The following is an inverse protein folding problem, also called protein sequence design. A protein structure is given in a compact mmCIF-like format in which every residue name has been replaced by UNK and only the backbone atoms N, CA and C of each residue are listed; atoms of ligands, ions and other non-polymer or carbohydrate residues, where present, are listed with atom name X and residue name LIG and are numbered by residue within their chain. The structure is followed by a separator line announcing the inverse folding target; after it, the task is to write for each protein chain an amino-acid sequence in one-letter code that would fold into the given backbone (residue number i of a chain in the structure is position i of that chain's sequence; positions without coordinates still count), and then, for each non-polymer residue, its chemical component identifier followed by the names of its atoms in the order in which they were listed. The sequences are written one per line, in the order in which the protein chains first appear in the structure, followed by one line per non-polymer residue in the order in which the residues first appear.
data_IF_225229664837
#
_entry.id   IF_225229664837
#
_cell.length_a   1.000
_cell.length_b   1.000
_cell.length_c   1.000
_cell.angle_alpha   90.00
_cell.angle_beta   90.00
_cell.angle_gamma   90.00
#
_symmetry.space_group_name_H-M   'P 1'
#
loop_
_entity.id
_entity.type
_entity.pdbx_description
1 polymer ?
#
# COMPACT_ATOMS: atom_id res chain seq x y z
N UNK A 1 -65.20 -4.71 14.32
CA UNK A 1 -63.90 -3.33 13.97
C UNK A 1 -63.08 -4.13 14.73
N UNK A 2 -62.13 -5.23 14.31
CA UNK A 2 -61.26 -6.02 14.39
C UNK A 2 -60.13 -6.56 13.25
N UNK A 3 -60.29 -6.04 12.24
CA UNK A 3 -59.67 -6.56 10.63
C UNK A 3 -58.43 -5.58 10.89
N UNK A 4 -58.05 -4.19 10.61
CA UNK A 4 -57.54 -3.13 10.35
C UNK A 4 -55.87 -2.97 11.09
N UNK A 5 -55.82 -3.44 11.89
CA UNK A 5 -54.83 -4.13 13.07
C UNK A 5 -53.20 -4.45 12.65
N UNK A 6 -53.70 -6.00 11.75
CA UNK A 6 -52.55 -6.57 11.72
C UNK A 6 -52.03 -6.47 10.62
N UNK A 7 -52.31 -5.51 9.78
CA UNK A 7 -51.43 -5.31 8.05
C UNK A 7 -50.22 -4.14 8.74
N UNK A 8 -50.92 -3.47 9.01
CA UNK A 8 -49.98 -2.02 9.92
C UNK A 8 -48.47 -2.81 10.18
N UNK A 9 -48.75 -3.52 11.37
CA UNK A 9 -47.72 -4.73 11.97
C UNK A 9 -46.76 -5.05 11.05
N UNK A 10 -47.22 -5.98 10.35
CA UNK A 10 -46.54 -7.02 9.09
C UNK A 10 -45.89 -5.86 8.32
N UNK A 11 -46.63 -4.80 7.77
CA UNK A 11 -45.53 -3.77 6.75
C UNK A 11 -44.61 -3.34 7.76
N UNK A 12 -44.84 -3.01 9.01
CA UNK A 12 -43.54 -2.27 9.65
C UNK A 12 -42.26 -3.44 9.88
N UNK A 13 -42.60 -4.25 10.11
CA UNK A 13 -42.15 -5.63 10.39
C UNK A 13 -41.29 -5.92 8.86
N UNK A 14 -41.55 -5.94 8.00
CA UNK A 14 -41.12 -5.86 6.60
C UNK A 14 -39.84 -4.81 6.08
N UNK A 15 -40.57 -3.52 6.70
CA UNK A 15 -40.08 -2.51 6.06
C UNK A 15 -38.62 -2.59 6.98
N UNK A 16 -38.71 -2.85 8.60
CA UNK A 16 -37.27 -3.25 9.57
C UNK A 16 -36.65 -4.26 8.76
N UNK A 17 -36.87 -5.10 8.45
CA UNK A 17 -36.60 -6.65 7.92
C UNK A 17 -35.83 -5.77 6.46
N UNK A 18 -36.12 -5.14 5.69
CA UNK A 18 -36.06 -4.46 4.60
C UNK A 18 -34.80 -3.59 4.62
N UNK A 19 -34.96 -2.55 6.00
CA UNK A 19 -33.87 -2.04 6.19
C UNK A 19 -32.87 -2.77 7.04
N UNK A 20 -33.19 -3.34 7.68
CA UNK A 20 -32.28 -4.13 8.20
C UNK A 20 -30.92 -5.08 7.19
N UNK A 21 -31.77 -6.00 6.11
CA UNK A 21 -30.78 -6.19 4.80
C UNK A 21 -30.64 -5.63 4.24
N UNK A 22 -30.98 -4.42 4.05
CA UNK A 22 -30.35 -3.10 3.07
C UNK A 22 -28.85 -3.01 3.98
N UNK A 23 -29.01 -2.62 5.39
CA UNK A 23 -28.22 -2.14 6.19
C UNK A 23 -27.09 -3.13 6.24
N UNK A 24 -27.13 -4.58 6.46
CA UNK A 24 -26.35 -5.66 6.21
C UNK A 24 -25.73 -5.92 4.80
N UNK A 25 -26.69 -5.51 4.24
CA UNK A 25 -25.73 -5.42 2.41
C UNK A 25 -25.23 -4.50 2.12
N UNK A 26 -25.73 -3.26 2.83
CA UNK A 26 -24.29 -2.19 2.29
C UNK A 26 -23.01 -2.12 3.47
N UNK A 27 -23.13 -2.57 4.49
CA UNK A 27 -22.05 -3.39 5.63
C UNK A 27 -21.50 -4.74 5.10
N UNK A 28 -21.85 -5.30 3.84
CA UNK A 28 -21.52 -6.25 3.65
C UNK A 28 -20.43 -6.42 2.06
N UNK A 29 -20.92 -4.49 1.61
CA UNK A 29 -20.05 -4.48 0.55
C UNK A 29 -18.30 -3.83 1.50
N UNK A 30 -17.41 -4.49 0.80
CA UNK A 30 -15.92 -4.70 1.56
C UNK A 30 -15.48 -3.08 0.91
N UNK A 31 -15.92 -2.13 1.82
CA UNK A 31 -15.69 -0.61 0.27
C UNK A 31 -14.02 -0.30 0.84
N UNK A 32 -13.18 -0.71 -0.10
CA UNK A 32 -11.77 -0.48 -0.10
C UNK A 32 -11.28 0.98 0.17
N UNK A 33 -10.43 0.91 1.11
CA UNK A 33 -9.97 2.65 0.93
C UNK A 33 -8.77 2.82 0.37
N UNK A 34 -9.13 4.32 -0.15
CA UNK A 34 -7.74 4.49 -1.05
C UNK A 34 -6.81 5.36 0.10
N UNK A 35 -5.04 4.64 -0.14
CA UNK A 35 -4.10 5.04 0.31
C UNK A 35 -4.48 6.73 -0.19
N UNK A 36 -4.41 7.44 0.92
CA UNK A 36 -4.03 9.18 0.51
C UNK A 36 -2.67 9.41 -0.13
N UNK A 37 -1.52 8.48 0.15
CA UNK A 37 -0.28 9.02 -0.40
C UNK A 37 -0.11 8.56 -2.29
N UNK A 38 0.25 9.69 -2.61
CA UNK A 38 0.48 9.32 -4.29
C UNK A 38 1.64 8.98 -4.53
N UNK A 39 1.46 6.80 -4.74
CA UNK A 39 2.37 6.26 -5.02
C UNK A 39 2.31 5.59 -6.01
N UNK A 40 3.56 5.11 -7.11
CA UNK A 40 3.70 4.38 -8.28
C UNK A 40 3.31 3.09 -8.00
N UNK A 41 2.41 2.15 -9.17
CA UNK A 41 1.90 1.17 -8.99
C UNK A 41 1.12 1.12 -7.66
N UNK A 42 0.22 1.90 -7.26
CA UNK A 42 -0.76 1.67 -5.78
C UNK A 42 -1.93 0.38 -6.32
N UNK A 43 -1.94 -0.19 -6.04
CA UNK A 43 -2.99 -1.92 -6.40
C UNK A 43 -4.17 -1.19 -6.15
N UNK A 44 -4.90 -0.37 -5.12
CA UNK A 44 -5.73 0.12 -5.43
C UNK A 44 -6.97 0.14 -6.03
N UNK A 45 -6.91 -0.02 -7.59
CA UNK A 45 -7.87 -0.49 -8.87
C UNK A 45 -8.05 -2.12 -8.79
N UNK A 46 -6.71 -2.75 -8.46
CA UNK A 46 -6.96 -4.33 -8.54
C UNK A 46 -7.26 -4.55 -6.95
N UNK A 47 -7.70 -3.99 -6.07
CA UNK A 47 -8.26 -4.84 -4.87
C UNK A 47 -9.19 -5.61 -5.16
N UNK A 48 -10.05 -5.73 -5.72
CA UNK A 48 -11.41 -6.09 -5.78
C UNK A 48 -10.75 -8.05 -6.53
N UNK A 49 -10.15 -7.66 -7.80
CA UNK A 49 -9.19 -9.10 -7.99
C UNK A 49 -7.79 -9.83 -6.74
N UNK A 50 -7.44 -8.95 -6.43
CA UNK A 50 -6.49 -9.25 -4.86
C UNK A 50 -7.24 -9.92 -3.94
N UNK A 51 -8.69 -9.27 -3.69
CA UNK A 51 -9.26 -9.72 -2.55
C UNK A 51 -9.84 -11.51 -2.89
N UNK A 52 -10.00 -11.20 -3.65
CA UNK A 52 -10.75 -12.70 -4.44
C UNK A 52 -9.53 -13.64 -4.13
N UNK A 53 -8.06 -13.50 -4.51
CA UNK A 53 -7.06 -14.44 -4.82
C UNK A 53 -6.26 -14.43 -3.16
N UNK A 54 -6.36 -13.38 -2.50
CA UNK A 54 -5.85 -13.60 -1.27
C UNK A 54 -6.21 -14.18 -0.08
N UNK A 55 -6.00 -15.53 0.05
CA UNK A 55 -7.33 -16.52 1.37
C UNK A 55 -7.41 -15.79 2.38
N UNK A 56 -8.08 -15.62 3.54
CA UNK A 56 -7.89 -15.83 4.89
C UNK A 56 -7.47 -16.65 5.86
N UNK A 57 -6.58 -15.93 6.77
CA UNK A 57 -5.61 -16.54 7.39
C UNK A 57 -5.09 -16.09 8.44
N UNK A 58 -4.42 -16.62 9.39
CA UNK A 58 -4.05 -16.01 10.99
C UNK A 58 -3.03 -14.71 10.80
N UNK A 59 -1.85 -15.17 9.73
CA UNK A 59 -0.80 -13.91 9.34
C UNK A 59 -0.83 -13.21 7.85
N UNK A 60 -1.00 -12.26 7.55
CA UNK A 60 -0.61 -11.53 6.44
C UNK A 60 0.43 -10.95 6.59
N UNK A 61 1.58 -11.19 5.43
CA UNK A 61 2.36 -9.92 5.34
C UNK A 61 2.47 -9.65 3.58
N UNK A 62 2.61 -7.83 3.75
CA UNK A 62 2.85 -7.35 2.96
C UNK A 62 3.86 -7.25 2.47
N UNK A 63 4.36 -7.92 1.69
CA UNK A 63 6.43 -7.69 1.75
C UNK A 63 6.68 -6.59 1.00
N UNK A 64 6.09 -6.02 0.35
CA UNK A 64 6.51 -4.71 -0.77
C UNK A 64 5.25 -3.69 -0.57
N UNK A 65 4.99 -3.42 0.74
CA UNK A 65 3.82 -2.53 1.24
C UNK A 65 3.40 -1.12 0.40
N UNK A 66 4.59 -0.29 -0.09
CA UNK A 66 4.48 0.64 -0.41
C UNK A 66 3.73 1.29 0.20
N UNK A 67 2.17 1.72 -0.69
CA UNK A 67 1.62 2.63 -0.49
C UNK A 67 0.75 2.11 0.89
N UNK A 68 0.86 0.58 1.43
CA UNK A 68 -0.10 0.46 2.00
C UNK A 68 -1.30 -0.20 1.67
N UNK A 69 -1.75 0.01 0.29
CA UNK A 69 -3.06 -0.28 0.19
C UNK A 69 -3.50 -1.35 0.35
N UNK A 70 -2.90 -2.67 0.04
CA UNK A 70 -3.08 -4.26 0.18
C UNK A 70 -3.01 -4.82 1.78
N UNK A 71 -2.27 -4.69 2.20
CA UNK A 71 -2.02 -5.34 3.42
C UNK A 71 -3.31 -4.53 4.67
N UNK A 72 -3.68 -2.98 4.48
CA UNK A 72 -4.45 -2.15 5.33
C UNK A 72 -5.78 -2.66 4.68
N UNK A 73 -6.45 -2.59 3.62
CA UNK A 73 -7.43 -3.16 3.29
C UNK A 73 -8.25 -4.81 3.41
N UNK A 74 -7.04 -5.83 3.60
CA UNK A 74 -6.85 -6.71 3.47
C UNK A 74 -7.26 -7.68 5.08
N UNK A 75 -6.71 -6.52 5.65
CA UNK A 75 -5.96 -6.77 7.47
C UNK A 75 -7.92 -7.17 8.26
N UNK A 76 -9.00 -6.95 7.09
CA UNK A 76 -9.94 -8.21 7.94
C UNK A 76 -10.09 -9.82 7.47
N UNK A 77 -9.38 -10.15 6.56
CA UNK A 77 -9.07 -11.33 6.83
C UNK A 77 -8.38 -12.11 7.95
N UNK A 78 -7.24 -11.32 8.62
CA UNK A 78 -6.52 -11.83 8.98
C UNK A 78 -6.49 -11.35 10.87
N UNK A 79 -5.61 -12.14 11.70
CA UNK A 79 -5.45 -11.69 13.19
C UNK A 79 -4.22 -10.93 13.53
N UNK A 80 -3.44 -11.37 12.22
CA UNK A 80 -2.04 -10.35 12.56
C UNK A 80 -1.82 -9.97 10.78
N UNK A 81 -1.34 -8.35 10.90
CA UNK A 81 -0.62 -7.88 9.75
C UNK A 81 0.45 -7.37 9.99
N UNK A 82 1.32 -8.01 9.19
CA UNK A 82 3.00 -7.23 8.87
C UNK A 82 2.87 -6.45 7.92
N UNK A 83 3.08 -5.20 7.93
CA UNK A 83 3.46 -4.41 6.91
C UNK A 83 5.23 -4.26 6.43
N UNK A 84 5.80 -4.61 5.29
CA UNK A 84 7.12 -4.20 5.29
C UNK A 84 7.58 -3.33 4.12
N UNK A 85 8.28 -2.64 4.03
CA UNK A 85 8.84 -2.30 2.54
C UNK A 85 10.42 -1.51 3.03
N UNK A 86 11.21 -2.11 2.23
CA UNK A 86 12.54 -1.08 2.53
C UNK A 86 13.17 -0.10 2.50
N UNK A 87 12.22 0.97 1.95
CA UNK A 87 11.91 2.53 2.49
C UNK A 87 11.61 3.10 3.52
N UNK A 88 13.04 3.10 4.63
CA UNK A 88 12.48 3.69 5.85
C UNK A 88 11.65 4.68 6.11
N UNK A 89 11.74 5.45 5.61
CA UNK A 89 10.78 7.07 5.79
C UNK A 89 9.52 6.63 5.22
N UNK A 90 9.40 5.93 4.11
CA UNK A 90 8.07 5.30 4.18
C UNK A 90 7.18 4.65 5.02
N UNK A 91 7.73 3.47 5.43
CA UNK A 91 7.84 2.65 7.11
C UNK A 91 7.43 3.65 7.94
N UNK A 92 8.20 4.62 8.44
CA UNK A 92 7.95 5.60 9.44
C UNK A 92 6.65 6.62 9.30
N UNK A 93 6.49 6.52 8.30
CA UNK A 93 5.41 7.90 7.58
C UNK A 93 4.23 6.85 7.57
N UNK A 94 4.16 6.08 7.59
CA UNK A 94 2.64 4.66 7.92
C UNK A 94 2.61 4.67 9.44
N UNK A 95 3.78 4.27 9.99
CA UNK A 95 4.36 3.77 11.43
C UNK A 95 3.50 5.15 12.20
N UNK A 96 3.92 6.35 11.70
CA UNK A 96 3.38 7.94 12.47
C UNK A 96 1.75 7.72 11.74
N UNK A 97 1.40 7.73 10.96
CA UNK A 97 -0.21 7.82 10.80
C UNK A 97 -1.18 6.69 11.79
N UNK A 98 -0.67 5.81 11.79
CA UNK A 98 -1.20 4.54 12.71
C UNK A 98 -0.95 4.96 14.10
N UNK A 99 -0.02 5.25 14.91
CA UNK A 99 0.61 5.93 16.06
C UNK A 99 -0.10 6.97 16.36
N UNK A 100 -0.34 8.42 15.69
CA UNK A 100 -0.67 9.43 16.20
C UNK A 100 -1.95 9.32 15.85
N UNK A 101 -2.56 10.21 17.19
CA UNK A 101 -3.81 10.84 16.80
C UNK A 101 -4.01 11.62 15.75
N UNK A 102 -5.59 11.45 15.33
CA UNK A 102 -5.83 11.81 14.13
C UNK A 102 -5.67 13.35 14.19
N UNK A 103 -5.88 14.59 15.04
CA UNK A 103 -5.67 15.89 14.85
C UNK A 103 -4.42 16.06 14.84
N UNK A 104 -3.33 15.03 15.30
CA UNK A 104 -1.64 15.72 15.03
C UNK A 104 -1.13 15.31 13.86
N UNK A 105 -1.81 13.85 13.23
CA UNK A 105 -1.73 14.26 11.58
C UNK A 105 -1.84 14.58 10.89
N UNK A 106 -3.13 15.13 10.75
CA UNK A 106 -3.78 16.53 10.33
C UNK A 106 -3.53 17.85 10.23
N UNK A 107 -2.73 18.08 11.29
CA UNK A 107 -2.08 19.50 12.48
C UNK A 107 -0.89 19.34 11.27
N UNK A 108 0.05 17.83 11.46
CA UNK A 108 1.47 17.71 10.69
C UNK A 108 0.85 18.19 9.00
N UNK A 109 0.11 17.75 8.16
CA UNK A 109 -0.06 18.03 7.44
C UNK A 109 -0.37 19.23 6.65
N UNK A 110 -1.00 19.80 7.36
CA UNK A 110 -1.85 21.18 7.68
C UNK A 110 -0.26 22.32 7.60
N UNK A 111 0.65 21.94 8.64
CA UNK A 111 1.95 22.42 8.78
C UNK A 111 3.20 22.61 7.64
N UNK A 112 3.24 20.83 7.10
CA UNK A 112 3.95 20.89 6.08
C UNK A 112 3.36 21.78 4.80
N UNK A 113 2.31 21.56 4.68
CA UNK A 113 1.85 22.07 3.30
C UNK A 113 1.85 23.72 3.00
N UNK A 114 0.89 23.92 4.44
CA UNK A 114 1.24 25.34 4.33
C UNK A 114 2.40 26.36 3.82
N UNK A 115 3.49 25.38 3.67
CA UNK A 115 4.61 25.57 3.15
C UNK A 115 4.77 25.91 2.24
N UNK A 116 3.72 25.22 1.14
CA UNK A 116 4.53 24.82 -0.27
C UNK A 116 3.51 26.07 -1.38
N UNK A 117 4.06 26.35 -2.25
CA UNK A 117 5.58 25.58 -2.70
C UNK A 117 6.34 26.63 -2.20
N UNK A 118 6.24 27.17 -1.66
CA UNK A 118 7.35 28.35 -1.52
C UNK A 118 8.55 27.73 -0.73
N UNK A 119 8.10 27.10 0.17
CA UNK A 119 9.18 26.02 1.68
C UNK A 119 9.87 24.85 0.78
N UNK A 120 8.73 24.71 -0.68
CA UNK A 120 9.18 23.40 -0.22
C UNK A 120 10.92 22.61 -0.55
N UNK A 121 11.71 24.03 -1.26
CA UNK A 121 13.02 23.36 -1.30
C UNK A 121 13.94 23.55 0.34
N UNK A 122 13.18 23.98 1.38
CA UNK A 122 13.82 24.30 2.62
C UNK A 122 13.05 22.75 3.38
N UNK A 123 11.76 22.51 2.80
CA UNK A 123 11.65 20.72 3.31
C UNK A 123 12.43 19.92 3.41
N UNK A 124 12.38 20.00 1.44
CA UNK A 124 13.22 18.48 0.99
C UNK A 124 14.67 19.10 1.61
N UNK A 125 15.58 19.69 1.61
CA UNK A 125 16.88 19.86 1.91
C UNK A 125 16.91 19.62 3.31
N UNK A 126 15.74 19.76 4.52
CA UNK A 126 15.71 19.81 6.10
C UNK A 126 15.60 17.98 5.97
N UNK A 127 14.38 17.48 5.34
CA UNK A 127 14.59 16.17 5.49
C UNK A 127 16.12 15.40 4.73
N UNK A 128 16.99 15.88 3.92
CA UNK A 128 17.86 15.15 3.03
C UNK A 128 19.11 15.29 4.70
N UNK A 129 19.37 16.30 5.27
CA UNK A 129 20.05 16.45 6.31
C UNK A 129 19.86 15.44 7.64
N UNK A 130 18.36 15.49 7.57
CA UNK A 130 17.74 14.81 8.81
C UNK A 130 17.76 12.89 8.40
N UNK A 131 17.80 13.05 7.04
CA UNK A 131 17.84 11.35 6.87
C UNK A 131 19.08 11.05 6.60
N UNK A 132 20.40 11.88 6.64
CA UNK A 132 21.95 11.83 6.06
C UNK A 132 22.15 11.35 7.83
N UNK A 133 21.75 11.93 9.09
CA UNK A 133 21.98 12.14 10.42
C UNK A 133 21.39 10.99 10.86
N UNK A 134 20.12 10.78 10.46
CA UNK A 134 19.85 9.17 11.48
C UNK A 134 20.32 7.88 10.78
N UNK A 135 20.85 7.99 9.87
CA UNK A 135 21.50 6.71 9.05
C UNK A 135 22.61 6.55 9.56
N UNK A 136 23.60 7.47 10.05
CA UNK A 136 24.89 7.83 11.08
C UNK A 136 24.92 7.07 12.45
N UNK A 137 23.44 6.82 12.52
CA UNK A 137 22.72 6.76 14.13
C UNK A 137 22.89 5.31 13.96
N UNK A 138 22.71 4.48 15.61
CA UNK A 138 22.39 3.24 15.84
C UNK A 138 20.53 3.49 15.57
N UNK A 139 19.84 2.47 14.62
CA UNK A 139 18.43 2.39 14.67
C UNK A 139 17.72 2.12 15.94
N UNK A 140 16.74 3.01 16.42
CA UNK A 140 15.81 2.79 17.35
C UNK A 140 14.42 3.31 17.36
N UNK A 141 13.80 1.84 17.26
CA UNK A 141 12.28 2.23 16.58
C UNK A 141 11.52 3.45 17.52
N UNK A 142 12.38 3.78 18.49
CA UNK A 142 11.38 4.69 19.60
C UNK A 142 11.68 6.32 19.45
N UNK A 143 12.98 6.26 18.15
CA UNK A 143 13.80 7.54 17.80
C UNK A 143 12.86 8.60 17.58
N UNK A 144 12.18 9.98 18.26
CA UNK A 144 11.81 10.66 17.47
C UNK A 144 12.10 11.65 16.45
N UNK A 145 13.55 11.58 15.89
CA UNK A 145 13.93 11.86 14.70
C UNK A 145 13.54 11.00 13.24
N UNK A 146 13.71 9.72 13.49
CA UNK A 146 12.72 9.14 12.92
C UNK A 146 11.59 9.39 12.61
N UNK A 147 10.52 9.51 13.74
CA UNK A 147 9.22 10.48 13.68
C UNK A 147 8.81 11.08 12.80
N UNK A 148 10.11 12.36 13.07
CA UNK A 148 10.05 13.46 12.13
C UNK A 148 10.30 13.28 10.59
N UNK A 149 11.48 12.15 10.40
CA UNK A 149 11.70 12.09 9.06
C UNK A 149 10.61 11.57 8.43
N UNK A 150 9.30 10.45 9.06
CA UNK A 150 8.37 10.34 8.14
C UNK A 150 7.41 11.17 8.00
N UNK A 151 7.48 11.84 8.43
CA UNK A 151 6.46 13.20 8.58
C UNK A 151 6.91 14.40 7.67
N UNK A 152 8.03 14.67 7.47
CA UNK A 152 8.60 15.12 6.33
C UNK A 152 8.31 14.93 5.22
N UNK A 153 8.86 13.28 4.94
CA UNK A 153 8.89 12.74 3.68
C UNK A 153 7.30 12.61 3.35
N UNK A 154 6.19 12.42 4.50
CA UNK A 154 4.87 12.98 4.04
C UNK A 154 4.20 14.10 3.59
N UNK A 155 5.17 15.00 3.92
CA UNK A 155 4.87 16.51 3.51
C UNK A 155 5.41 16.15 2.20
N UNK A 156 6.38 15.53 1.89
CA UNK A 156 6.87 16.24 0.33
C UNK A 156 6.41 15.14 -0.72
N UNK A 157 5.86 13.89 -0.07
CA UNK A 157 5.11 13.10 -1.02
C UNK A 157 3.83 13.70 -1.33
N UNK A 158 3.15 14.46 -0.41
CA UNK A 158 1.99 15.43 -0.64
C UNK A 158 1.95 16.33 -1.40
N UNK A 159 3.56 17.10 -1.72
CA UNK A 159 3.73 18.12 -2.64
C UNK A 159 4.55 17.31 -3.85
N UNK A 160 5.06 16.52 -4.09
CA UNK A 160 6.06 16.38 -5.12
C UNK A 160 5.17 16.35 -6.70
N UNK A 161 6.04 16.27 -7.90
CA UNK A 161 5.39 16.49 -8.93
C UNK A 161 4.83 14.89 -9.64
N UNK A 162 3.35 14.57 -10.01
CA UNK A 162 3.71 13.68 -10.72
C UNK A 162 3.38 12.77 -9.74
N UNK A 163 3.13 12.70 -8.41
CA UNK A 163 3.33 11.06 -7.67
C UNK A 163 4.46 10.64 -7.63
N UNK A 164 5.59 11.17 -8.03
CA UNK A 164 7.11 10.09 -8.17
C UNK A 164 7.51 10.48 -6.63
N UNK A 165 8.05 9.58 -6.20
CA UNK A 165 9.06 9.50 -5.36
C UNK A 165 10.68 9.17 -5.58
N UNK A 166 11.24 10.31 -6.00
CA UNK A 166 12.73 10.06 -6.77
C UNK A 166 13.90 10.59 -5.75
N UNK A 167 14.76 9.53 -6.11
CA UNK A 167 16.05 9.64 -4.43
C UNK A 167 17.23 10.21 -6.08
N UNK A 168 17.98 10.68 -5.34
CA UNK A 168 19.34 10.61 -6.03
C UNK A 168 20.43 9.70 -6.04
N UNK A 169 21.68 9.74 -6.62
CA UNK A 169 22.28 8.49 -6.08
C UNK A 169 23.05 8.23 -4.95
N UNK A 170 23.17 9.63 -4.48
CA UNK A 170 23.54 9.68 -2.58
C UNK A 170 22.17 9.18 -2.27
N UNK A 171 21.17 8.85 -2.44
CA UNK A 171 19.77 8.51 -1.58
C UNK A 171 19.24 9.66 -1.12
N UNK A 172 19.55 11.06 -1.46
CA UNK A 172 18.43 12.06 -0.97
C UNK A 172 17.19 12.50 -1.91
N UNK A 173 16.56 12.42 -1.45
CA UNK A 173 14.95 13.34 -1.90
C UNK A 173 14.96 13.96 -3.22
N UNK A 174 15.03 13.87 -4.25
CA UNK A 174 15.05 15.47 -5.09
C UNK A 174 14.14 15.30 -6.61
N UNK A 175 12.82 14.95 -6.24
CA UNK A 175 11.97 15.27 -6.58
C UNK A 175 11.67 16.72 -6.71
N UNK A 176 11.11 17.09 -7.90
CA UNK A 176 10.49 18.66 -7.74
C UNK A 176 9.42 18.98 -7.20
N UNK A 177 8.78 20.32 -6.85
CA UNK A 177 7.64 20.93 -6.20
C UNK A 177 6.18 20.38 -7.46
N UNK A 178 5.20 20.00 -6.97
CA UNK A 178 3.66 19.73 -7.82
C UNK A 178 3.08 21.02 -7.63
N UNK A 179 2.31 21.17 -8.30
CA UNK A 179 1.08 22.30 -7.73
C UNK A 179 0.22 21.77 -7.12
N UNK A 180 -0.12 20.65 -6.13
CA UNK A 180 -0.58 20.14 -5.33
C UNK A 180 -0.94 20.79 -3.88
N UNK A 181 -1.60 21.06 -3.19
CA UNK A 181 -1.95 21.54 -1.92
C UNK A 181 -3.10 20.78 -1.60
N UNK A 182 -2.90 20.79 0.08
CA UNK A 182 -3.36 20.06 1.14
C UNK A 182 -5.21 20.49 1.29
N UNK A 183 -5.89 19.65 0.29
CA UNK A 183 -7.35 20.35 -0.35
C UNK A 183 -8.68 19.24 1.12
N UNK A 184 -9.75 19.75 0.78
CA UNK A 184 -10.67 19.49 1.56
C UNK A 184 -10.69 18.14 1.23
N UNK A 185 -11.15 17.49 0.19
CA UNK A 185 -11.00 16.34 -0.27
C UNK A 185 -9.59 15.11 -0.16
N UNK A 186 -8.69 15.85 0.20
CA UNK A 186 -7.57 14.77 0.63
C UNK A 186 -7.22 14.74 2.39
N UNK A 187 -7.86 15.94 2.93
CA UNK A 187 -8.13 15.83 4.50
C UNK A 187 -9.16 14.70 4.11
N UNK A 188 -10.44 14.35 3.55
CA UNK A 188 -11.05 13.40 3.64
C UNK A 188 -10.48 11.89 3.91
N UNK A 189 -9.50 12.35 2.40
CA UNK A 189 -8.86 10.83 2.54
C UNK A 189 -8.05 10.48 3.68
N UNK A 190 -7.47 11.39 3.99
CA UNK A 190 -6.20 11.08 5.35
C UNK A 190 -7.08 10.84 5.98
N UNK A 191 -8.41 11.24 7.09
CA UNK A 191 -9.23 11.15 7.74
C UNK A 191 -10.05 9.62 7.60
N UNK A 192 -9.92 9.26 6.56
CA UNK A 192 -10.81 7.71 6.40
C UNK A 192 -9.20 6.76 5.98
N UNK A 193 -8.50 6.78 6.18
CA UNK A 193 -7.27 6.15 5.34
C UNK A 193 -6.78 5.88 7.16
N UNK A 194 -6.77 7.28 8.23
CA UNK A 194 -6.83 6.78 9.55
C UNK A 194 -7.55 6.07 10.45
N UNK A 195 -9.31 6.51 10.02
CA UNK A 195 -9.78 5.79 10.72
C UNK A 195 -9.86 4.09 10.43
N UNK A 196 -9.42 3.68 10.07
CA UNK A 196 -9.37 2.50 8.62
C UNK A 196 -8.02 1.75 9.66
N UNK A 197 -6.65 2.78 9.88
CA UNK A 197 -5.78 2.33 10.60
C UNK A 197 -6.40 1.89 12.29
N UNK A 198 -6.95 2.43 12.75
CA UNK A 198 -7.47 2.49 13.84
C UNK A 198 -8.80 1.61 14.28
N UNK A 199 -9.29 1.32 12.96
CA UNK A 199 -9.95 -0.33 13.21
C UNK A 199 -9.12 -1.34 13.40
N UNK A 200 -7.95 -1.34 12.43
CA UNK A 200 -7.56 -2.51 12.82
C UNK A 200 -5.80 -2.32 13.17
N UNK A 201 -5.77 -1.37 14.60
CA UNK A 201 -4.51 -1.27 15.38
C UNK A 201 -4.07 -2.64 15.97
N UNK A 202 -4.91 -3.45 16.84
CA UNK A 202 -4.60 -4.23 17.53
C UNK A 202 -3.91 -5.67 16.40
N UNK A 203 -4.01 -5.25 14.91
CA UNK A 203 -3.25 -6.44 13.90
C UNK A 203 -2.04 -6.16 13.75
N UNK A 204 -1.67 -4.64 13.54
CA UNK A 204 -0.56 -4.39 12.66
C UNK A 204 0.61 -4.31 13.38
N UNK A 205 2.10 -4.80 12.49
CA UNK A 205 3.19 -4.73 12.66
C UNK A 205 4.02 -3.83 11.51
N UNK A 206 4.83 -2.93 11.71
CA UNK A 206 5.06 -2.46 10.67
C UNK A 206 6.81 -2.67 10.49
N UNK A 207 7.71 -3.15 9.69
CA UNK A 207 9.08 -3.57 9.49
C UNK A 207 9.50 -2.58 8.34
N UNK A 208 10.77 -2.12 8.38
CA UNK A 208 12.00 -2.11 7.69
C UNK A 208 13.01 -2.53 7.04
N UNK A 209 12.87 -3.70 6.26
CA UNK A 209 13.83 -5.05 6.54
C UNK A 209 13.66 -5.57 4.60
N UNK A 210 14.77 -6.17 4.37
CA UNK A 210 14.90 -7.34 3.00
C UNK A 210 13.80 -8.07 3.44
N UNK A 211 13.28 -8.74 2.53
CA UNK A 211 12.57 -9.83 2.30
C UNK A 211 13.54 -10.87 3.19
N UNK A 212 14.59 -11.16 2.45
CA UNK A 212 15.38 -12.12 2.73
C UNK A 212 15.49 -12.51 4.59
N UNK A 213 14.99 -10.97 5.03
CA UNK A 213 14.86 -11.35 6.59
C UNK A 213 13.17 -11.97 7.12
N UNK A 214 12.60 -12.09 6.22
CA UNK A 214 11.24 -13.06 6.81
C UNK A 214 11.30 -15.21 6.28
N UNK A 215 12.56 -15.29 6.58
CA UNK A 215 13.16 -16.82 7.12
C UNK A 215 12.62 -17.58 7.96
N UNK A 216 11.82 -16.92 8.75
CA UNK A 216 11.40 -17.64 10.11
C UNK A 216 9.73 -17.46 10.62
N UNK A 217 9.23 -16.70 8.94
CA UNK A 217 7.82 -16.45 9.42
C UNK A 217 6.56 -18.21 9.53
N UNK A 218 5.95 -18.46 10.42
CA UNK A 218 5.26 -19.37 11.16
C UNK A 218 4.49 -20.42 9.41
N UNK A 219 4.45 -21.36 9.20
CA UNK A 219 3.93 -22.15 8.08
C UNK A 219 2.00 -21.90 7.90
N UNK A 220 1.92 -21.68 6.70
CA UNK A 220 0.68 -21.22 6.46
C UNK A 220 0.75 -19.96 6.70
N UNK A 221 1.59 -18.47 6.24
CA UNK A 221 1.48 -17.62 6.60
C UNK A 221 1.25 -17.03 4.87
N UNK A 222 0.52 -16.32 4.73
CA UNK A 222 -0.22 -15.75 3.33
C UNK A 222 0.73 -14.10 3.06
N UNK A 223 1.37 -14.42 2.16
CA UNK A 223 2.76 -13.41 1.43
C UNK A 223 1.90 -12.83 0.45
N UNK A 224 1.62 -11.83 0.70
CA UNK A 224 1.78 -10.57 -0.59
C UNK A 224 2.80 -10.22 -0.77
N UNK A 225 3.25 -10.34 -2.19
CA UNK A 225 4.56 -9.50 -2.68
C UNK A 225 4.04 -8.77 -3.92
N UNK A 226 4.38 -7.74 -4.29
CA UNK A 226 4.23 -6.22 -5.27
C UNK A 226 5.76 -6.08 -5.79
N UNK A 227 6.96 -6.56 -5.86
CA UNK A 227 7.98 -6.18 -5.99
C UNK A 227 8.23 -5.27 -6.73
N UNK A 228 9.28 -4.16 -7.06
CA UNK A 228 9.25 -3.35 -8.23
C UNK A 228 9.83 -3.87 -9.45
N UNK A 229 9.76 -3.71 -10.60
CA UNK A 229 9.85 -4.71 -11.43
C UNK A 229 10.82 -4.13 -12.66
N UNK A 230 11.59 -5.38 -12.12
CA UNK A 230 13.11 -5.18 -13.32
C UNK A 230 13.38 -4.18 -14.53
N UNK A 231 11.66 -4.34 -15.26
CA UNK A 231 11.69 -4.23 -16.47
C UNK A 231 10.92 -2.72 -16.93
N UNK A 232 11.13 -2.09 -15.68
CA UNK A 232 10.54 -0.56 -15.84
C UNK A 232 11.98 0.33 -15.34
N UNK A 233 11.84 1.73 -15.61
CA UNK A 233 12.85 2.64 -15.59
C UNK A 233 12.45 3.33 -14.72
N UNK A 234 11.35 2.70 -13.64
CA UNK A 234 10.97 3.87 -12.95
C UNK A 234 12.05 3.90 -11.35
N UNK A 235 12.23 5.22 -11.14
CA UNK A 235 13.29 6.16 -10.32
C UNK A 235 13.18 5.47 -8.90
N UNK A 236 12.30 4.95 -8.68
CA UNK A 236 11.60 4.73 -7.29
C UNK A 236 12.35 3.18 -7.21
N UNK A 237 13.04 2.21 -8.12
CA UNK A 237 13.20 0.85 -7.98
C UNK A 237 14.36 0.48 -7.40
N UNK A 238 14.91 1.46 -6.37
CA UNK A 238 15.98 1.39 -5.60
C UNK A 238 17.45 0.49 -5.73
N UNK A 239 17.29 0.05 -7.41
CA UNK A 239 18.54 -0.11 -7.45
C UNK A 239 17.51 -1.57 -7.48
N UNK A 240 16.84 -1.67 -7.93
CA UNK A 240 16.25 -3.55 -8.44
C UNK A 240 16.74 -4.12 -9.57
N UNK A 241 17.07 -5.12 -9.79
CA UNK A 241 17.48 -6.09 -11.08
C UNK A 241 16.99 -6.92 -11.33
N UNK A 242 17.50 -7.43 -12.21
CA UNK A 242 17.69 -8.69 -12.56
C UNK A 242 17.56 -9.88 -11.55
N UNK A 243 19.40 -9.61 -10.93
CA UNK A 243 19.56 -10.49 -9.65
C UNK A 243 18.91 -10.38 -8.99
N UNK A 244 18.06 -9.09 -8.21
CA UNK A 244 16.90 -8.81 -6.87
C UNK A 244 15.84 -9.48 -7.67
N UNK A 245 15.13 -10.47 -8.71
CA UNK A 245 14.77 -11.16 -9.33
C UNK A 245 14.82 -12.58 -8.95
N UNK A 246 16.23 -13.00 -9.58
CA UNK A 246 16.51 -14.07 -9.42
C UNK A 246 16.49 -14.67 -7.54
N UNK A 247 17.27 -13.70 -6.86
CA UNK A 247 17.19 -14.12 -5.26
C UNK A 247 15.34 -14.03 -4.62
N UNK A 248 14.90 -12.95 -4.96
CA UNK A 248 13.40 -12.92 -4.80
C UNK A 248 12.64 -14.81 -4.80
N UNK A 249 13.21 -14.84 -6.34
CA UNK A 249 12.20 -16.38 -7.29
C UNK A 249 13.04 -17.23 -6.39
N UNK A 250 14.57 -17.30 -6.01
CA UNK A 250 14.97 -17.90 -4.56
C UNK A 250 13.78 -18.28 -3.51
N UNK A 251 13.72 -17.50 -2.86
CA UNK A 251 13.31 -17.03 -1.76
C UNK A 251 12.13 -17.50 -1.65
N UNK A 252 11.10 -17.26 -2.67
CA UNK A 252 9.75 -17.71 -2.83
C UNK A 252 9.78 -19.70 -2.96
N UNK A 253 10.45 -20.09 -3.89
CA UNK A 253 10.79 -21.12 -3.93
C UNK A 253 10.85 -22.17 -2.64
N UNK A 254 12.12 -21.36 -1.73
CA UNK A 254 12.16 -21.70 -0.57
C UNK A 254 10.95 -22.09 0.22
N UNK A 255 10.58 -21.25 0.29
CA UNK A 255 9.26 -20.75 1.26
C UNK A 255 7.83 -21.25 0.72
N UNK A 256 7.94 -22.46 0.10
CA UNK A 256 6.70 -22.76 -0.71
C UNK A 256 5.54 -23.29 0.14
N UNK A 257 5.68 -23.34 1.73
CA UNK A 257 4.94 -23.72 2.69
C UNK A 257 4.43 -22.54 3.21
N UNK A 258 4.47 -21.38 3.11
CA UNK A 258 3.40 -20.42 3.12
C UNK A 258 2.29 -20.26 1.67
N UNK A 259 1.82 -19.62 1.64
CA UNK A 259 0.63 -19.01 0.66
C UNK A 259 0.90 -17.52 0.14
N UNK A 260 1.81 -17.68 -1.28
CA UNK A 260 1.94 -16.79 -2.09
C UNK A 260 1.17 -15.88 -2.88
N UNK A 261 0.77 -14.51 -2.55
CA UNK A 261 -0.11 -13.96 -3.57
C UNK A 261 1.11 -12.74 -4.40
N UNK A 262 1.13 -12.98 -5.52
CA UNK A 262 2.17 -12.01 -6.30
C UNK A 262 1.32 -10.71 -7.42
N UNK A 263 1.93 -9.81 -7.41
CA UNK A 263 1.49 -8.97 -8.17
C UNK A 263 2.54 -8.62 -9.48
N UNK A 264 2.42 -8.49 -10.51
CA UNK A 264 3.52 -7.94 -11.22
C UNK A 264 2.64 -7.25 -12.47
N UNK A 265 3.64 -7.23 -13.66
CA UNK A 265 2.59 -6.62 -14.82
C UNK A 265 3.35 -7.26 -16.15
N UNK A 266 2.60 -7.41 -17.07
CA UNK A 266 3.37 -7.53 -18.34
C UNK A 266 3.14 -5.96 -19.03
N UNK A 267 4.62 -5.90 -20.13
CA UNK A 267 3.97 -4.91 -20.52
C UNK A 267 4.50 -5.08 -22.29
N UNK A 268 3.67 -4.52 -23.09
CA UNK A 268 3.89 -5.49 -24.47
C UNK A 268 3.70 -6.72 -24.74
N UNK A 269 3.68 -7.33 -23.45
CA UNK A 269 3.40 -8.92 -23.46
C UNK A 269 4.95 -9.89 -23.16
N UNK A 270 5.68 -8.71 -22.79
CA UNK A 270 6.84 -9.17 -22.01
C UNK A 270 6.49 -8.99 -21.04
N UNK A 271 7.15 -10.19 -19.55
CA UNK A 271 7.17 -10.41 -17.94
C UNK A 271 8.29 -9.84 -17.73
N UNK A 272 8.32 -9.65 -16.47
CA UNK A 272 9.66 -9.88 -15.68
C UNK A 272 10.31 -11.53 -15.63
N UNK A 273 11.98 -10.91 -15.37
CA UNK A 273 12.38 -12.69 -15.39
C UNK A 273 11.62 -13.60 -14.39
N UNK A 274 11.18 -12.54 -13.05
CA UNK A 274 10.93 -13.15 -11.78
C UNK A 274 9.41 -14.33 -11.92
N UNK A 275 8.57 -13.33 -12.63
CA UNK A 275 7.18 -14.02 -13.44
C UNK A 275 7.94 -15.29 -13.95
N UNK A 276 8.60 -15.39 -15.27
CA UNK A 276 8.90 -16.20 -16.22
C UNK A 276 9.34 -17.36 -14.90
N UNK A 277 10.20 -17.46 -13.86
CA UNK A 277 10.73 -18.14 -13.18
C UNK A 277 9.67 -18.76 -12.25
N UNK A 278 9.04 -18.29 -11.74
CA UNK A 278 7.30 -19.09 -10.85
C UNK A 278 7.20 -19.45 -11.70
N UNK A 279 6.72 -19.11 -12.77
CA UNK A 279 5.86 -19.91 -13.89
C UNK A 279 6.30 -21.53 -14.01
N UNK A 280 7.36 -21.36 -14.74
CA UNK A 280 8.17 -22.48 -14.87
C UNK A 280 8.05 -23.17 -13.97
N UNK A 281 8.25 -23.11 -12.82
CA UNK A 281 8.03 -23.72 -11.87
C UNK A 281 6.67 -24.64 -11.32
N UNK A 282 5.98 -24.10 -11.88
CA UNK A 282 4.50 -25.07 -12.00
C UNK A 282 3.94 -24.93 -10.13
N UNK A 283 4.72 -24.12 -9.88
CA UNK A 283 3.84 -24.16 -8.24
C UNK A 283 3.12 -23.11 -7.88
N UNK A 284 2.45 -22.59 -9.18
CA UNK A 284 1.51 -21.00 -9.38
C UNK A 284 1.04 -21.38 -10.22
N UNK A 285 -0.53 -21.14 -10.17
CA UNK A 285 -1.45 -20.70 -11.19
C UNK A 285 -1.71 -18.67 -11.26
N UNK A 286 -1.48 -18.94 -12.87
CA UNK A 286 -1.42 -17.31 -13.91
C UNK A 286 -2.27 -16.88 -13.90
N UNK A 287 -2.91 -15.51 -13.55
CA UNK A 287 -4.42 -14.71 -14.19
C UNK A 287 -3.67 -13.81 -14.34
N UNK A 288 -4.43 -13.31 -16.07
CA UNK A 288 -4.34 -11.98 -16.68
C UNK A 288 -5.18 -11.23 -16.36
N UNK A 289 -5.00 -9.81 -16.32
CA UNK A 289 -6.07 -8.82 -16.44
C UNK A 289 -6.10 -7.80 -16.85
N UNK A 290 -6.94 -7.49 -18.01
CA UNK A 290 -6.30 -6.21 -19.08
C UNK A 290 -6.91 -5.38 -18.61
N UNK A 291 -5.93 -4.41 -17.85
CA UNK A 291 -6.29 -2.92 -17.49
C UNK A 291 -5.54 -1.92 -18.25
N UNK A 292 -6.27 -1.07 -18.76
CA UNK A 292 -5.94 0.40 -19.37
C UNK A 292 -5.47 1.20 -18.23
N UNK A 293 -4.42 1.37 -18.40
CA UNK A 293 -3.96 2.33 -17.61
C UNK A 293 -4.36 3.93 -18.70
N UNK A 294 -5.06 4.41 -17.95
CA UNK A 294 -5.33 5.54 -19.04
C UNK A 294 -4.30 7.00 -18.76
N UNK A 295 -2.93 6.46 -19.45
CA UNK A 295 -2.02 7.03 -19.55
C UNK A 295 -2.42 8.32 -20.20
N UNK A 296 -1.75 9.64 -19.86
CA UNK A 296 -1.62 10.64 -20.32
C UNK A 296 -1.87 10.89 -22.00
N UNK A 297 -2.58 11.77 -22.72
CA UNK A 297 -2.71 11.85 -24.17
C UNK A 297 -1.51 11.85 -25.05
N UNK A 298 -0.42 11.52 -24.72
CA UNK A 298 0.48 11.56 -25.67
C UNK A 298 1.77 10.45 -25.78
N UNK A 299 1.38 10.24 -25.10
CA UNK A 299 2.63 8.56 -25.17
C UNK A 299 1.62 7.30 -26.16
N UNK A 300 2.45 6.26 -26.70
CA UNK A 300 1.35 5.58 -27.97
C UNK A 300 1.40 4.38 -26.87
N UNK A 301 -0.26 3.88 -26.55
CA UNK A 301 -0.85 2.72 -25.63
C UNK A 301 0.24 1.62 -26.06
N UNK A 302 1.20 1.69 -24.61
CA UNK A 302 1.44 0.30 -24.31
C UNK A 302 0.59 -0.22 -23.83
N UNK A 303 0.42 -1.55 -24.16
CA UNK A 303 -0.12 -2.68 -23.55
C UNK A 303 -0.24 -3.00 -22.23
N UNK A 304 -0.44 -2.92 -21.54
CA UNK A 304 -0.07 -3.21 -19.98
C UNK A 304 -1.44 -4.42 -19.47
N UNK A 305 -0.57 -5.11 -18.98
CA UNK A 305 -1.36 -6.31 -18.32
C UNK A 305 -1.19 -6.62 -16.96
N UNK A 306 -2.25 -6.35 -15.89
CA UNK A 306 -1.44 -6.66 -14.70
C UNK A 306 -2.22 -8.51 -14.23
N UNK A 307 -0.70 -9.17 -13.98
CA UNK A 307 -0.78 -10.60 -13.69
C UNK A 307 -0.81 -10.41 -12.37
N UNK A 308 -1.41 -11.61 -12.04
CA UNK A 308 -2.03 -11.96 -10.20
C UNK A 308 -0.71 -13.66 -10.64
N UNK A 309 -0.26 -13.82 -9.27
CA UNK A 309 0.35 -15.51 -9.24
C UNK A 309 -0.40 -15.97 -8.02
N UNK A 310 -0.56 -16.92 -7.69
CA UNK A 310 -1.23 -18.06 -6.50
C UNK A 310 -0.68 -18.71 -6.44
N UNK A 311 -0.13 -19.49 -5.61
CA UNK A 311 0.57 -20.64 -4.89
C UNK A 311 -0.44 -21.54 -4.94
N UNK A 312 -0.14 -23.37 -5.53
CA UNK A 312 -1.03 -24.04 -5.61
C UNK A 312 -1.10 -24.59 -3.98
#
# INVERSE_FOLDING_TARGET
MFAFCKDNVTIGIIRVIAIFVRICYICCMTTYIKSPFPYAGCKYPLLEELDKEIPAGDTLVDMFGGSGVVGINMAYKFNHVIYNDIMEPLVFMHKNMYLDPLDTVLQKARDLSSKIPEKYAELRNAYNNLIEEVKLMHYHDTDERWKEVGYRFFGLMLSCTNNLVRFNRKGGFNQTCGKRQLTDPKVAEITLWKQKLDEIAPKMQFFSQSFEAFDGLPDGTVVYADPPYSNTEAGYNGGWTVDSDARLAKFILEHMNHKWVFSSCAKDGSTTKLVDTLVACGGFTERRIDYSYKASKKTKESKIEEIILVSK
#
